data_IF_916440920397
#
_entry.id   IF_916440920397
#
_cell.length_a   1.000
_cell.length_b   1.000
_cell.length_c   1.000
_cell.angle_alpha   90.00
_cell.angle_beta   90.00
_cell.angle_gamma   90.00
#
_symmetry.space_group_name_H-M   'P 1'
#
loop_
_entity.id
_entity.type
_entity.pdbx_description
1 polymer ?
#
# COMPACT_ATOMS: atom_id res chain seq x y z
N UNK A 1 -7.53 10.14 -28.74
CA UNK A 1 -6.50 11.28 -27.83
C UNK A 1 -6.85 11.37 -25.87
N UNK A 2 -6.20 10.86 -25.47
CA UNK A 2 -6.66 11.26 -23.96
C UNK A 2 -5.84 12.88 -23.73
N UNK A 3 -6.63 13.77 -23.58
CA UNK A 3 -6.91 14.95 -23.22
C UNK A 3 -6.52 14.48 -21.57
N UNK A 4 -5.42 15.03 -21.44
CA UNK A 4 -5.02 15.43 -19.88
C UNK A 4 -5.69 16.43 -19.03
N UNK A 5 -6.68 16.48 -17.96
CA UNK A 5 -7.14 17.54 -17.70
C UNK A 5 -6.40 17.90 -17.16
N UNK A 6 -6.15 19.70 -17.08
CA UNK A 6 -5.26 19.92 -16.19
C UNK A 6 -5.92 20.46 -15.24
N UNK A 7 -4.92 19.91 -13.82
CA UNK A 7 -5.42 20.24 -12.20
C UNK A 7 -6.21 21.65 -12.25
N UNK A 8 -7.38 22.41 -11.89
CA UNK A 8 -7.49 23.28 -11.66
C UNK A 8 -6.78 23.82 -10.20
N UNK A 9 -6.43 25.47 -10.10
CA UNK A 9 -6.17 25.82 -8.81
C UNK A 9 -6.49 25.50 -7.68
N UNK A 10 -7.93 25.66 -7.72
CA UNK A 10 -8.07 25.05 -6.53
C UNK A 10 -7.68 23.80 -5.89
N UNK A 11 -7.71 22.53 -6.83
CA UNK A 11 -7.05 21.24 -6.83
C UNK A 11 -5.75 21.51 -6.08
N UNK A 12 -5.03 22.02 -6.66
CA UNK A 12 -3.87 22.34 -6.65
C UNK A 12 -3.38 23.04 -4.90
N UNK A 13 -4.11 24.09 -4.68
CA UNK A 13 -4.60 24.61 -2.99
C UNK A 13 -4.52 23.50 -2.23
N UNK A 14 -6.21 22.11 -2.70
CA UNK A 14 -6.36 21.21 -2.01
C UNK A 14 -5.09 20.22 -1.50
N UNK A 15 -4.24 20.16 -2.31
CA UNK A 15 -3.60 18.82 -2.26
C UNK A 15 -2.28 19.49 -1.78
N UNK A 16 -1.86 20.58 -1.88
CA UNK A 16 -0.79 21.56 -1.07
C UNK A 16 -1.73 21.78 0.52
N UNK A 17 -2.70 21.64 0.63
CA UNK A 17 -3.01 21.54 1.89
C UNK A 17 -3.03 20.50 2.75
N UNK A 18 -3.84 19.43 1.93
CA UNK A 18 -3.68 18.35 2.31
C UNK A 18 -2.44 17.44 3.00
N UNK A 19 -1.79 17.87 1.69
CA UNK A 19 0.07 17.60 2.33
C UNK A 19 0.33 18.26 3.53
N UNK A 20 0.14 19.62 3.53
CA UNK A 20 0.84 19.85 5.02
C UNK A 20 0.04 19.59 6.30
N UNK A 21 -1.37 18.56 6.08
CA UNK A 21 -1.73 18.41 7.10
C UNK A 21 -0.98 17.03 7.10
N UNK A 22 -0.83 16.02 6.17
CA UNK A 22 -0.67 14.81 6.58
C UNK A 22 0.98 14.59 6.75
N UNK A 23 2.08 16.34 6.74
CA UNK A 23 3.11 16.53 7.49
C UNK A 23 2.56 16.56 8.88
N UNK A 24 1.53 16.84 9.50
CA UNK A 24 1.71 17.11 10.55
C UNK A 24 1.88 15.59 11.54
N UNK A 25 2.59 15.97 12.60
CA UNK A 25 2.85 14.46 13.66
C UNK A 25 1.75 13.96 14.05
N UNK A 26 0.73 14.01 14.13
CA UNK A 26 -0.34 13.71 15.03
C UNK A 26 -1.08 13.01 14.21
N UNK A 27 -1.72 13.78 12.73
CA UNK A 27 -2.08 13.16 11.74
C UNK A 27 -1.33 11.71 11.55
N UNK A 28 0.07 11.81 11.21
CA UNK A 28 1.08 11.30 10.69
C UNK A 28 0.96 9.69 11.92
N UNK A 29 1.11 10.13 13.09
CA UNK A 29 1.03 9.52 14.05
C UNK A 29 -0.36 7.53 13.89
N UNK A 30 -1.19 8.98 13.64
CA UNK A 30 -2.59 7.93 13.43
C UNK A 30 -2.73 7.32 12.47
N UNK A 31 -2.31 7.98 11.80
CA UNK A 31 -1.96 7.28 10.21
C UNK A 31 -0.85 6.17 9.72
N UNK A 32 -0.04 5.81 10.61
CA UNK A 32 0.89 4.54 10.76
C UNK A 32 0.51 3.83 11.58
N UNK A 33 -0.66 3.87 12.52
CA UNK A 33 -1.23 2.94 13.23
C UNK A 33 -2.70 1.94 12.90
N UNK A 34 -2.19 0.88 12.54
CA UNK A 34 -3.56 0.12 12.25
C UNK A 34 -4.92 0.22 13.19
N UNK A 35 -5.10 0.29 14.26
CA UNK A 35 -5.43 0.49 15.39
C UNK A 35 -6.60 1.76 15.60
N UNK A 36 -6.11 2.92 15.11
CA UNK A 36 -7.12 4.15 15.58
C UNK A 36 -8.75 4.14 15.31
N UNK A 37 -9.83 4.14 16.04
CA UNK A 37 -10.97 4.57 16.26
C UNK A 37 -11.17 5.90 15.12
N UNK A 38 -11.41 5.74 14.32
CA UNK A 38 -12.40 5.95 12.79
C UNK A 38 -13.14 7.45 14.00
N UNK A 39 -13.41 7.96 14.87
CA UNK A 39 -13.91 8.89 15.57
C UNK A 39 -12.73 9.42 15.96
N UNK A 40 -11.59 9.37 16.59
CA UNK A 40 -10.81 9.88 16.96
C UNK A 40 -9.65 10.84 15.73
N UNK A 41 -9.98 9.74 14.60
CA UNK A 41 -8.94 10.66 13.71
C UNK A 41 -10.02 11.89 12.99
N UNK A 42 -11.45 11.58 13.16
CA UNK A 42 -12.33 12.66 12.16
C UNK A 42 -12.16 13.81 13.67
N UNK A 43 -12.16 13.60 14.80
CA UNK A 43 -12.00 14.53 15.73
C UNK A 43 -10.74 15.70 15.33
N UNK A 44 -9.63 15.02 15.02
CA UNK A 44 -8.39 15.60 14.32
C UNK A 44 -7.92 16.37 13.54
N UNK A 45 -8.88 15.72 12.48
CA UNK A 45 -9.29 16.19 10.86
C UNK A 45 -9.91 17.44 11.19
N UNK A 46 -11.24 17.40 11.92
CA UNK A 46 -12.11 18.66 12.01
C UNK A 46 -11.18 19.78 12.97
N UNK A 47 -10.38 19.22 14.11
CA UNK A 47 -10.11 20.26 14.59
C UNK A 47 -8.94 20.74 13.66
N UNK A 48 -8.00 20.62 12.78
CA UNK A 48 -6.76 21.17 12.18
C UNK A 48 -7.59 21.71 11.10
N UNK A 49 -8.94 20.97 10.29
CA UNK A 49 -9.35 21.71 9.02
C UNK A 49 -9.96 23.48 9.46
N UNK A 50 -10.47 23.08 10.66
CA UNK A 50 -11.71 24.26 11.55
C UNK A 50 -10.45 25.76 11.46
N UNK A 51 -9.28 25.59 11.87
CA UNK A 51 -8.33 26.31 12.11
C UNK A 51 -7.84 27.08 10.50
N UNK A 52 -7.97 26.29 9.45
CA UNK A 52 -8.13 26.94 7.95
C UNK A 52 -8.77 27.89 7.91
N UNK A 53 -9.65 28.32 8.15
CA UNK A 53 -10.88 29.35 8.19
C UNK A 53 -10.57 29.36 6.74
N UNK A 54 -11.14 28.08 5.97
CA UNK A 54 -11.58 27.61 4.88
C UNK A 54 -13.45 28.26 4.43
N UNK A 55 -13.50 28.77 3.27
CA UNK A 55 -15.46 28.34 3.56
C UNK A 55 -15.94 27.01 3.54
N UNK A 56 -17.15 26.66 3.82
CA UNK A 56 -17.60 25.27 4.13
C UNK A 56 -17.54 24.48 2.97
N UNK A 57 -17.57 24.95 1.67
CA UNK A 57 -17.97 24.36 0.26
C UNK A 57 -16.06 23.77 0.21
N UNK A 58 -14.94 24.07 0.43
CA UNK A 58 -13.57 23.89 0.60
C UNK A 58 -13.11 23.08 1.44
N UNK A 59 -13.81 23.76 3.08
CA UNK A 59 -13.48 22.86 3.76
C UNK A 59 -14.23 21.02 3.79
N UNK A 60 -15.29 21.03 3.66
CA UNK A 60 -15.56 19.46 2.83
C UNK A 60 -15.27 18.95 2.30
N UNK A 61 -14.63 19.25 1.07
CA UNK A 61 -14.38 18.52 -0.12
C UNK A 61 -12.46 18.62 0.60
N UNK A 62 -12.10 19.20 1.05
CA UNK A 62 -10.56 19.27 1.69
C UNK A 62 -10.23 17.83 2.86
N UNK A 63 -11.79 17.59 3.74
CA UNK A 63 -11.99 16.99 4.56
C UNK A 63 -12.45 15.73 3.68
N UNK A 64 -12.79 15.22 2.89
CA UNK A 64 -13.43 13.96 2.17
C UNK A 64 -12.14 13.86 1.05
N UNK A 65 -11.21 14.83 0.71
CA UNK A 65 -10.10 14.17 -0.26
C UNK A 65 -8.72 13.78 1.07
N UNK A 66 -8.55 14.15 2.34
CA UNK A 66 -8.09 13.30 3.49
C UNK A 66 -8.95 12.04 3.83
N UNK A 67 -9.80 12.19 4.06
CA UNK A 67 -10.53 10.84 4.33
C UNK A 67 -10.04 9.79 3.55
N UNK A 68 -10.41 10.26 2.19
CA UNK A 68 -10.27 8.73 1.23
C UNK A 68 -8.52 8.36 1.21
N UNK A 69 -7.52 9.35 1.47
CA UNK A 69 -6.26 9.12 1.68
C UNK A 69 -5.88 8.29 2.73
N UNK A 70 -6.37 8.85 4.33
CA UNK A 70 -6.18 7.88 5.54
C UNK A 70 -6.51 6.84 5.04
N UNK A 71 -7.91 6.47 4.42
CA UNK A 71 -8.23 4.95 4.66
C UNK A 71 -7.64 4.27 3.69
N UNK A 72 -6.76 4.65 2.99
CA UNK A 72 -5.71 3.86 1.84
C UNK A 72 -4.77 3.83 2.41
N UNK A 73 -4.10 4.67 3.39
CA UNK A 73 -2.49 4.36 3.84
C UNK A 73 -3.08 3.53 5.29
N UNK A 74 -3.79 3.87 5.93
CA UNK A 74 -4.47 2.68 6.60
C UNK A 74 -4.41 1.46 6.40
N UNK A 75 -5.12 1.52 5.33
CA UNK A 75 -4.71 -0.13 4.15
C UNK A 75 -3.65 -0.92 3.89
N UNK A 76 -2.99 0.25 3.30
CA UNK A 76 -1.27 -0.03 3.00
C UNK A 76 -0.39 -0.21 4.39
N UNK A 77 -0.84 0.28 5.04
CA UNK A 77 0.20 0.26 6.58
C UNK A 77 -0.45 -1.36 7.18
N UNK A 78 -1.49 -1.15 7.19
CA UNK A 78 -2.29 -2.57 7.73
C UNK A 78 -1.74 -4.20 6.73
N UNK A 79 -1.77 -4.11 5.71
CA UNK A 79 -1.05 -5.06 4.99
C UNK A 79 0.24 -5.18 5.51
N UNK A 80 1.21 -4.22 4.97
CA UNK A 80 2.47 -4.04 5.56
C UNK A 80 2.49 -4.72 6.81
N UNK A 81 2.01 -4.47 8.08
CA UNK A 81 2.59 -4.88 9.55
C UNK A 81 1.98 -6.21 9.51
N UNK A 82 0.79 -6.57 8.63
CA UNK A 82 0.56 -8.20 8.42
C UNK A 82 1.61 -8.51 7.43
N UNK A 83 2.23 -8.21 6.83
CA UNK A 83 3.09 -9.40 6.04
C UNK A 83 4.80 -8.95 6.08
N UNK A 84 4.64 -7.68 7.01
CA UNK A 84 6.06 -7.64 7.65
C UNK A 84 6.79 -8.64 8.89
N UNK A 85 5.91 -9.10 9.45
CA UNK A 85 5.70 -9.90 10.64
C UNK A 85 6.42 -11.60 10.12
N UNK A 86 5.70 -11.87 9.15
CA UNK A 86 6.01 -13.29 8.01
C UNK A 86 7.10 -13.12 7.16
N UNK A 87 6.91 -11.99 6.27
CA UNK A 87 8.13 -11.91 5.14
C UNK A 87 9.15 -11.27 5.31
N UNK A 88 9.52 -9.95 6.14
CA UNK A 88 10.63 -8.86 6.10
C UNK A 88 11.12 -8.98 7.70
N UNK A 89 10.99 -9.78 8.42
CA UNK A 89 11.44 -9.21 10.06
C UNK A 89 11.64 -7.42 10.12
N UNK A 90 11.20 -6.95 10.38
CA UNK A 90 10.75 -5.88 11.12
C UNK A 90 10.80 -4.42 9.96
N UNK A 91 10.53 -4.83 8.54
CA UNK A 91 10.66 -3.99 7.57
C UNK A 91 10.19 -2.74 8.48
N UNK A 92 10.52 -1.59 7.78
CA UNK A 92 10.18 -0.07 7.68
C UNK A 92 10.32 0.27 6.51
N UNK A 93 10.17 0.07 5.43
CA UNK A 93 9.77 0.35 3.94
C UNK A 93 8.95 1.19 4.00
N UNK A 94 7.46 1.08 4.76
CA UNK A 94 6.85 2.07 4.85
C UNK A 94 7.04 3.63 5.42
N UNK A 95 7.83 3.27 6.22
CA UNK A 95 8.43 4.70 6.97
C UNK A 95 8.26 5.77 6.07
N UNK A 96 7.55 6.64 6.13
CA UNK A 96 8.00 8.40 5.09
C UNK A 96 7.66 8.04 3.71
N UNK A 97 6.97 7.02 3.52
CA UNK A 97 6.37 6.83 2.32
C UNK A 97 5.73 7.85 1.51
N UNK A 98 4.43 9.17 2.78
CA UNK A 98 3.98 10.09 2.13
C UNK A 98 5.12 11.22 1.74
N UNK A 99 6.17 11.34 2.36
CA UNK A 99 7.24 11.90 1.77
C UNK A 99 8.04 11.89 0.13
N UNK A 100 7.97 10.82 0.11
CA UNK A 100 8.08 10.31 -1.74
C UNK A 100 7.20 11.27 -2.60
N UNK A 101 7.83 11.87 -3.33
CA UNK A 101 6.64 12.87 -3.34
C UNK A 101 5.67 12.59 -4.65
N UNK A 102 5.84 11.80 -5.37
CA UNK A 102 4.80 11.00 -6.53
C UNK A 102 3.62 10.46 -6.17
N UNK A 103 3.18 10.41 -4.65
CA UNK A 103 1.96 10.13 -4.92
C UNK A 103 1.06 11.21 -4.82
N UNK A 104 1.17 12.12 -4.75
CA UNK A 104 0.48 13.94 -4.64
C UNK A 104 0.21 14.09 -6.04
N UNK A 105 0.80 13.75 -7.07
CA UNK A 105 0.29 13.72 -8.43
C UNK A 105 -0.62 13.16 -8.88
N UNK A 106 -1.76 11.73 -8.25
CA UNK A 106 -2.70 11.35 -8.22
C UNK A 106 -3.52 11.53 -7.78
N UNK A 107 -3.68 12.63 -6.81
CA UNK A 107 -4.76 13.67 -5.61
C UNK A 107 -5.05 14.93 -6.40
N UNK A 108 -4.18 15.62 -7.28
CA UNK A 108 -4.82 16.76 -7.49
C UNK A 108 -6.50 16.50 -8.66
N UNK A 109 -6.85 15.44 -8.98
CA UNK A 109 -8.08 15.71 -9.65
C UNK A 109 -8.84 15.18 -9.38
N UNK A 110 -9.77 15.94 -9.47
CA UNK A 110 -11.92 15.48 -8.69
C UNK A 110 -11.64 14.34 -9.63
N UNK A 111 -11.40 13.46 -10.71
CA UNK A 111 -11.35 12.47 -11.90
C UNK A 111 -10.39 11.00 -11.66
N UNK A 112 -9.34 11.75 -10.68
CA UNK A 112 -8.58 10.68 -10.48
C UNK A 112 -8.11 9.87 -9.42
N UNK A 113 -8.68 10.10 -7.91
CA UNK A 113 -8.13 8.75 -7.17
C UNK A 113 -8.23 7.65 -7.47
N UNK A 114 -7.35 7.51 -7.51
CA UNK A 114 -7.11 5.73 -8.34
C UNK A 114 -6.03 4.60 -7.10
N UNK A 115 -6.96 4.01 -6.24
CA UNK A 115 -6.36 3.28 -5.10
C UNK A 115 -4.93 2.37 -6.68
N UNK A 116 -5.58 2.09 -7.44
CA UNK A 116 -4.75 0.98 -8.33
C UNK A 116 -3.83 1.59 -9.11
N UNK A 117 -3.55 2.83 -9.43
CA UNK A 117 -2.51 3.85 -10.12
C UNK A 117 -1.51 4.26 -8.47
N UNK A 118 -1.92 4.07 -7.43
CA UNK A 118 -1.31 4.86 -6.10
C UNK A 118 -0.46 3.13 -5.98
N UNK A 119 -1.10 1.96 -5.90
CA UNK A 119 -0.57 0.38 -5.79
C UNK A 119 0.43 0.88 -7.02
N UNK A 120 0.24 0.99 -8.22
CA UNK A 120 1.37 0.95 -9.03
C UNK A 120 2.90 1.69 -8.72
N UNK A 121 2.00 2.64 -8.41
CA UNK A 121 3.27 3.96 -7.93
C UNK A 121 4.32 2.90 -6.88
N UNK A 122 3.57 2.39 -5.88
CA UNK A 122 4.21 2.11 -4.34
C UNK A 122 4.89 0.79 -5.42
N UNK A 123 4.64 -0.14 -6.36
CA UNK A 123 5.15 -1.26 -6.49
C UNK A 123 6.36 -0.88 -7.48
N UNK A 124 6.65 0.29 -8.12
CA UNK A 124 7.85 1.17 -8.38
C UNK A 124 8.72 1.88 -7.76
N UNK A 125 8.46 1.92 -6.44
CA UNK A 125 8.84 2.60 -5.72
C UNK A 125 10.29 1.62 -5.19
N UNK A 126 11.48 1.88 -5.10
CA UNK A 126 12.62 0.78 -5.20
C UNK A 126 12.82 1.14 -3.68
N UNK A 127 12.36 2.29 -3.11
CA UNK A 127 12.43 2.33 -1.71
C UNK A 127 11.84 1.22 -1.01
N UNK A 128 11.27 0.59 -1.29
CA UNK A 128 10.36 -0.21 -0.44
C UNK A 128 11.06 -1.95 -1.04
N UNK A 129 10.42 -2.59 0.19
CA UNK A 129 11.18 -3.53 -0.05
C UNK A 129 10.40 -4.80 -0.85
N UNK A 130 11.50 -5.72 -1.74
CA UNK A 130 10.65 -6.45 -3.03
C UNK A 130 9.54 -7.56 -2.39
N UNK A 131 9.93 -8.02 -1.76
CA UNK A 131 8.30 -8.47 -0.69
C UNK A 131 7.34 -7.84 -0.53
N UNK A 132 7.72 -6.73 -0.05
CA UNK A 132 6.50 -5.71 0.14
C UNK A 132 5.52 -5.42 -1.39
N UNK A 133 6.46 -5.10 -2.21
CA UNK A 133 6.08 -4.60 -3.47
C UNK A 133 5.56 -6.22 -4.20
N UNK A 134 5.93 -7.05 -4.16
CA UNK A 134 5.26 -8.51 -4.47
C UNK A 134 4.28 -8.85 -4.15
N UNK A 135 3.90 -8.47 -2.97
CA UNK A 135 2.40 -8.26 -2.03
C UNK A 135 1.86 -7.56 -2.65
N UNK A 136 2.13 -6.13 -2.63
CA UNK A 136 1.51 -5.00 -3.25
C UNK A 136 0.55 -5.41 -4.88
N UNK A 137 1.54 -6.12 -5.56
CA UNK A 137 1.61 -6.45 -7.02
C UNK A 137 0.47 -7.69 -7.18
N UNK A 138 0.52 -8.59 -5.91
CA UNK A 138 -0.33 -9.68 -5.68
C UNK A 138 -1.70 -9.33 -4.76
N UNK A 139 -2.29 -7.81 -4.51
CA UNK A 139 -3.20 -7.22 -3.50
C UNK A 139 -3.89 -6.83 -5.08
N UNK A 140 -3.01 -6.18 -5.93
CA UNK A 140 -3.86 -5.61 -7.00
C UNK A 140 -3.64 -5.95 -8.42
N UNK A 141 -3.24 -7.04 -8.70
CA UNK A 141 -3.27 -7.57 -9.42
C UNK A 141 -3.12 -6.94 -10.99
N UNK A 142 -1.32 -6.16 -10.74
CA UNK A 142 -0.38 -5.61 -11.98
C UNK A 142 -0.16 -6.95 -12.43
N UNK A 143 -0.42 -7.04 -13.56
CA UNK A 143 0.46 -8.47 -14.16
C UNK A 143 1.57 -8.51 -14.72
N UNK A 144 1.42 -7.18 -15.59
CA UNK A 144 2.88 -6.68 -16.03
C UNK A 144 3.75 -6.94 -15.25
N UNK A 145 4.44 -6.56 -14.10
CA UNK A 145 5.05 -6.34 -12.93
C UNK A 145 5.41 -8.13 -12.30
N UNK A 146 4.18 -8.41 -11.96
CA UNK A 146 3.98 -9.95 -11.45
C UNK A 146 4.99 -10.86 -11.29
N UNK A 147 5.60 -10.94 -12.97
CA UNK A 147 6.95 -11.90 -13.15
C UNK A 147 8.00 -11.72 -12.86
N UNK A 148 8.51 -10.35 -12.93
CA UNK A 148 9.22 -9.39 -12.96
C UNK A 148 9.90 -9.60 -11.11
N UNK A 149 8.80 -8.91 -10.20
CA UNK A 149 8.92 -8.66 -8.99
C UNK A 149 9.12 -10.09 -8.75
N UNK A 150 8.57 -11.07 -8.87
CA UNK A 150 8.62 -12.20 -8.43
C UNK A 150 9.97 -12.86 -8.42
N UNK A 151 10.86 -12.89 -9.92
CA UNK A 151 12.38 -12.93 -10.21
C UNK A 151 13.33 -12.33 -9.27
N UNK A 152 12.74 -11.26 -8.88
CA UNK A 152 13.83 -10.38 -7.68
C UNK A 152 13.74 -11.10 -6.18
N UNK A 153 12.58 -11.81 -5.78
CA UNK A 153 12.50 -11.99 -4.48
C UNK A 153 13.33 -13.56 -4.56
N UNK A 154 14.04 -13.04 -2.90
CA UNK A 154 15.10 -14.12 -2.48
C UNK A 154 13.70 -15.27 -2.21
N UNK A 155 14.72 -16.64 -2.61
CA UNK A 155 14.67 -18.11 -2.65
C UNK A 155 13.74 -18.14 -1.14
N UNK A 156 14.16 -17.42 -0.02
CA UNK A 156 13.62 -17.97 1.42
C UNK A 156 12.58 -16.87 1.45
N UNK A 157 12.34 -15.75 0.97
CA UNK A 157 10.92 -15.18 1.01
C UNK A 157 9.89 -15.70 0.03
N UNK A 158 10.30 -16.35 -1.15
CA UNK A 158 9.28 -17.13 -2.09
C UNK A 158 9.09 -18.74 -1.64
N UNK A 159 9.92 -18.82 -0.38
CA UNK A 159 9.46 -20.36 0.50
C UNK A 159 8.70 -19.92 1.49
N UNK A 160 8.61 -18.95 2.29
CA UNK A 160 8.01 -18.06 2.85
C UNK A 160 6.00 -17.56 2.40
N UNK A 161 6.54 -17.44 1.40
CA UNK A 161 5.21 -16.83 0.97
C UNK A 161 4.13 -17.92 0.48
N UNK A 162 4.66 -19.35 0.73
CA UNK A 162 3.63 -20.38 0.48
C UNK A 162 3.48 -21.47 1.50
N UNK A 163 4.72 -21.01 2.63
CA UNK A 163 4.08 -22.09 3.51
C UNK A 163 3.52 -21.87 4.99
N UNK A 164 4.11 -20.15 5.26
CA UNK A 164 3.47 -19.21 6.26
C UNK A 164 1.91 -18.69 5.94
N UNK A 165 1.38 -18.55 7.12
CA UNK A 165 -0.27 -17.85 7.78
C UNK A 165 -0.12 -17.10 6.74
N UNK A 166 -0.11 -16.80 5.73
CA UNK A 166 -0.49 -15.94 4.59
C UNK A 166 -1.95 -15.97 3.89
N UNK A 167 -2.47 -15.30 4.21
CA UNK A 167 -3.78 -14.88 3.23
C UNK A 167 -3.95 -15.94 2.11
N UNK A 168 -4.88 -16.50 2.08
CA UNK A 168 -4.98 -17.53 0.64
C UNK A 168 -5.06 -16.92 -0.64
N UNK A 169 -5.78 -15.64 -0.97
CA UNK A 169 -5.83 -15.18 -1.52
C UNK A 169 -4.71 -14.54 -2.03
N UNK A 170 -3.70 -14.46 -1.33
CA UNK A 170 -2.65 -14.03 -2.03
C UNK A 170 -1.68 -15.43 -2.42
N UNK A 171 -1.59 -16.30 -1.69
CA UNK A 171 -1.36 -17.42 -2.17
C UNK A 171 -1.69 -17.91 -3.28
N UNK A 172 -3.69 -18.06 -3.82
CA UNK A 172 -3.72 -18.38 -5.09
C UNK A 172 -3.48 -17.06 -6.27
N UNK A 173 -3.35 -15.74 -5.72
CA UNK A 173 -2.97 -14.81 -6.95
C UNK A 173 -1.47 -15.38 -6.90
N UNK A 174 -0.19 -15.56 -6.16
CA UNK A 174 0.95 -15.91 -6.40
C UNK A 174 1.05 -17.44 -6.92
N UNK A 175 -0.22 -18.07 -7.14
CA UNK A 175 0.03 -19.40 -7.75
C UNK A 175 -0.76 -19.06 -9.43
N UNK A 176 -1.33 -18.04 -9.70
CA UNK A 176 -1.58 -18.00 -11.02
C UNK A 176 -0.40 -17.20 -11.73
N UNK A 177 0.33 -16.46 -10.76
CA UNK A 177 1.25 -15.45 -11.54
C UNK A 177 2.40 -16.56 -12.01
N UNK A 178 2.81 -17.49 -10.89
CA UNK A 178 3.76 -18.68 -11.06
C UNK A 178 3.09 -20.12 -11.05
N UNK A 179 2.39 -20.71 -12.34
CA UNK A 179 1.70 -22.07 -11.88
C UNK A 179 3.16 -23.07 -11.83
N UNK A 180 4.25 -22.58 -13.27
CA UNK A 180 5.28 -23.81 -13.00
C UNK A 180 5.84 -24.26 -11.91
N UNK A 181 6.25 -23.05 -11.40
CA UNK A 181 7.65 -23.04 -9.50
C UNK A 181 6.96 -23.34 -8.73
N UNK A 182 5.46 -23.32 -8.89
CA UNK A 182 4.63 -23.80 -7.81
C UNK A 182 4.66 -25.34 -7.39
N UNK A 183 4.73 -26.34 -8.38
CA UNK A 183 4.47 -27.51 -8.77
C UNK A 183 5.92 -28.26 -7.87
N UNK A 184 7.14 -27.24 -8.82
CA UNK A 184 8.38 -27.49 -8.17
C UNK A 184 8.84 -27.66 -6.84
N UNK A 185 7.93 -26.50 -6.35
CA UNK A 185 8.51 -26.51 -4.63
C UNK A 185 7.12 -27.29 -3.93
N UNK A 186 6.34 -27.73 -4.40
CA UNK A 186 5.71 -28.68 -3.50
C UNK A 186 5.91 -30.33 -4.04
N UNK A 187 6.87 -30.33 -5.21
CA UNK A 187 7.60 -31.85 -4.71
C UNK A 187 8.59 -31.47 -4.29
N UNK A 188 8.93 -30.66 -4.30
CA UNK A 188 10.66 -30.55 -3.46
C UNK A 188 9.98 -30.62 -1.33
N UNK A 189 9.18 -29.76 -0.68
CA UNK A 189 8.74 -29.98 0.26
C UNK A 189 8.14 -31.41 0.33
N UNK A 190 7.28 -31.76 -0.87
CA UNK A 190 6.81 -33.64 -0.27
C UNK A 190 8.02 -34.68 -0.27
N UNK A 191 9.24 -34.41 -0.84
CA UNK A 191 10.28 -35.41 -0.67
C UNK A 191 11.14 -34.96 0.82
N UNK A 192 10.92 -33.58 1.39
CA UNK A 192 11.40 -33.26 1.98
C UNK A 192 10.50 -34.58 3.56
N UNK A 193 9.50 -33.75 3.49
CA UNK A 193 8.60 -34.37 4.88
C UNK A 193 8.78 -35.90 4.88
N UNK A 194 8.76 -36.59 3.06
CA UNK A 194 8.54 -38.12 3.43
C UNK A 194 10.26 -38.03 3.70
N UNK A 195 11.71 -38.01 3.36
CA UNK A 195 12.34 -38.29 4.29
C UNK A 195 12.49 -38.02 5.46
N UNK A 196 11.78 -37.41 6.29
CA UNK A 196 11.72 -36.87 7.52
C UNK A 196 10.86 -37.69 8.12
N UNK A 197 10.21 -38.36 7.49
CA UNK A 197 9.17 -39.61 8.14
C UNK A 197 9.48 -40.91 7.98
N UNK A 198 10.61 -41.37 7.42
CA UNK A 198 11.16 -42.53 7.13
C UNK A 198 12.22 -42.94 7.94
N UNK A 199 12.39 -42.11 8.87
CA UNK A 199 13.20 -41.98 9.95
C UNK A 199 13.24 -42.86 11.10
#
# INVERSE_FOLDING_TARGET
>A
MNCRTIPTLKDIGLTKVALLLYNDQEIKQLSECAQHDSQEWNQILNDKVSKLFLPTEVSDELSAIIKRVYLLLTKFYALHQHFSIFLCDQCECLKGILKSCHFWKFWTTETFFSEQKIAECLIGDQSLSDAFRFILVCEYFVEDDAHSQWQQLLHLVRNRLFNDDIPERIKQRARTIMPEEFSELRRLSKMVLENFVGQ
#
